data_IF_802377106327
#
_entry.id   IF_802377106327
#
_cell.length_a   1.000
_cell.length_b   1.000
_cell.length_c   1.000
_cell.angle_alpha   90.00
_cell.angle_beta   90.00
_cell.angle_gamma   90.00
#
_symmetry.space_group_name_H-M   'P 1'
#
loop_
_entity.id
_entity.type
_entity.pdbx_description
1 polymer ?
#
# COMPACT_ATOMS: atom_id res chain seq x y z
N UNK A 1 17.17 18.74 -7.48
CA UNK A 1 16.49 19.24 -6.04
C UNK A 1 16.10 17.99 -4.91
N UNK A 2 16.12 18.72 -4.16
CA UNK A 2 16.29 17.28 -2.70
C UNK A 2 15.62 18.64 -0.97
N UNK A 3 14.61 17.92 -0.89
CA UNK A 3 14.02 18.20 0.47
C UNK A 3 15.00 17.81 1.90
N UNK A 4 14.65 18.91 2.78
CA UNK A 4 15.29 18.31 3.87
C UNK A 4 14.77 16.97 4.58
N UNK A 5 13.57 17.30 4.75
CA UNK A 5 12.58 15.94 5.54
C UNK A 5 11.61 14.98 4.64
N UNK A 6 11.56 15.34 3.56
CA UNK A 6 10.55 15.33 2.14
C UNK A 6 11.13 14.21 1.29
N UNK A 7 10.61 13.29 0.60
CA UNK A 7 10.96 12.18 -0.36
C UNK A 7 10.16 13.43 -1.87
N UNK A 8 10.72 12.87 -3.05
CA UNK A 8 10.03 13.91 -4.25
C UNK A 8 10.04 12.24 -4.88
N UNK A 9 8.33 12.53 -5.20
CA UNK A 9 8.28 11.02 -6.46
C UNK A 9 7.05 12.33 -7.26
N UNK A 10 7.05 11.13 -8.26
CA UNK A 10 6.11 11.53 -9.12
C UNK A 10 4.73 10.46 -9.64
N UNK A 11 3.47 10.54 -9.93
CA UNK A 11 3.29 8.76 -10.28
C UNK A 11 3.77 8.55 -11.03
N UNK A 12 3.42 6.81 -10.84
CA UNK A 12 4.69 6.11 -12.48
C UNK A 12 3.65 5.77 -13.64
N UNK A 13 2.12 6.06 -13.47
CA UNK A 13 1.31 6.14 -14.83
C UNK A 13 0.86 7.60 -14.48
N UNK A 14 -0.99 7.08 -14.97
CA UNK A 14 -1.80 8.76 -14.52
C UNK A 14 -1.74 8.53 -12.87
N UNK A 15 -2.60 9.94 -12.45
CA UNK A 15 -2.87 9.66 -10.65
C UNK A 15 -4.09 8.96 -10.80
N UNK A 16 -5.02 8.77 -11.29
CA UNK A 16 -6.08 7.35 -11.83
C UNK A 16 -6.25 6.49 -12.31
N UNK A 17 -6.39 5.15 -11.31
CA UNK A 17 -6.94 3.61 -11.57
C UNK A 17 -8.13 4.13 -12.23
N UNK A 18 -8.99 4.72 -13.01
CA UNK A 18 -9.90 4.52 -13.05
C UNK A 18 -10.56 4.01 -14.25
N UNK A 19 -9.82 3.56 -15.82
CA UNK A 19 -10.10 3.11 -16.49
C UNK A 19 -10.25 1.45 -16.58
N UNK A 20 -10.82 0.90 -16.96
CA UNK A 20 -10.83 -0.74 -17.72
C UNK A 20 -10.64 -0.83 -18.70
N UNK A 21 -9.97 -1.62 -19.51
CA UNK A 21 -10.76 -2.18 -20.83
C UNK A 21 -11.32 -3.51 -20.99
N UNK A 22 -12.48 -3.28 -21.32
CA UNK A 22 -13.12 -4.33 -21.77
C UNK A 22 -13.47 -4.73 -23.32
N UNK A 23 -12.67 -5.70 -24.18
CA UNK A 23 -12.69 -6.10 -25.58
C UNK A 23 -11.93 -4.40 -26.00
N UNK A 24 -13.17 -3.87 -27.10
CA UNK A 24 -12.42 -2.70 -27.65
C UNK A 24 -13.31 -1.37 -26.98
N UNK A 25 -13.76 -1.50 -26.04
CA UNK A 25 -14.48 -0.39 -24.78
C UNK A 25 -14.03 -0.59 -24.10
N UNK A 26 -13.66 1.34 -23.77
CA UNK A 26 -12.85 1.69 -22.55
C UNK A 26 -13.95 2.04 -21.47
N UNK A 27 -14.15 1.37 -20.07
CA UNK A 27 -14.94 1.63 -19.23
C UNK A 27 -14.47 2.62 -18.01
N UNK A 28 -15.03 3.57 -17.85
CA UNK A 28 -14.54 4.57 -16.65
C UNK A 28 -15.51 4.17 -15.23
N UNK A 29 -14.53 3.34 -14.61
CA UNK A 29 -15.09 2.56 -13.62
C UNK A 29 -15.66 3.31 -12.31
N UNK A 30 -15.02 4.69 -12.49
CA UNK A 30 -15.26 6.07 -11.64
C UNK A 30 -15.16 7.81 -12.19
N UNK A 31 -16.19 8.03 -12.42
CA UNK A 31 -16.07 9.27 -12.73
C UNK A 31 -15.88 10.38 -11.47
N UNK A 32 -16.01 10.23 -9.83
CA UNK A 32 -15.67 10.84 -9.04
C UNK A 32 -13.63 10.99 -8.62
N UNK A 33 -13.41 12.21 -9.38
CA UNK A 33 -12.25 12.25 -8.58
C UNK A 33 -11.90 12.39 -7.43
N UNK A 34 -12.81 11.88 -6.51
CA UNK A 34 -12.17 12.11 -4.82
C UNK A 34 -12.39 10.91 -3.97
N UNK A 35 -12.87 9.68 -4.85
CA UNK A 35 -13.15 8.46 -3.94
C UNK A 35 -11.50 7.48 -4.14
N UNK A 36 -11.19 7.59 -2.96
CA UNK A 36 -9.78 6.75 -2.55
C UNK A 36 -9.54 5.53 -3.28
N UNK A 37 -10.40 4.78 -3.45
CA UNK A 37 -10.35 3.47 -3.70
C UNK A 37 -9.85 3.26 -5.50
N UNK A 38 -9.33 4.71 -6.25
CA UNK A 38 -9.21 4.55 -7.63
C UNK A 38 -7.94 5.90 -8.01
N UNK A 39 -7.59 6.13 -7.28
CA UNK A 39 -6.16 7.04 -6.78
C UNK A 39 -4.82 5.94 -6.73
N UNK A 40 -4.36 6.65 -8.05
CA UNK A 40 -2.63 5.49 -7.98
C UNK A 40 -2.14 5.40 -6.91
N UNK A 41 -1.79 4.60 -6.19
CA UNK A 41 -0.99 4.91 -4.77
C UNK A 41 0.47 4.42 -5.03
N UNK A 42 1.02 4.22 -6.90
CA UNK A 42 2.56 3.83 -7.09
C UNK A 42 2.85 5.00 -7.66
N UNK A 43 4.19 5.76 -7.18
CA UNK A 43 5.17 6.45 -7.19
C UNK A 43 6.66 6.15 -7.68
N UNK A 44 6.81 6.90 -8.78
CA UNK A 44 8.50 6.89 -8.75
C UNK A 44 9.48 7.58 -8.21
N UNK A 45 10.32 7.36 -7.05
CA UNK A 45 11.30 8.21 -6.23
C UNK A 45 12.41 9.26 -6.96
N UNK A 46 11.80 10.26 -7.29
CA UNK A 46 12.97 11.55 -8.07
C UNK A 46 13.84 11.80 -7.00
N UNK A 47 13.81 12.19 -5.69
CA UNK A 47 14.55 12.27 -4.81
C UNK A 47 14.42 12.06 -3.32
N UNK A 48 15.63 11.73 -2.28
CA UNK A 48 15.37 11.12 -1.22
C UNK A 48 16.09 12.48 -0.15
N UNK A 49 15.10 12.43 0.69
CA UNK A 49 15.53 13.12 2.14
C UNK A 49 17.19 13.25 2.35
N UNK A 50 17.70 14.62 2.71
CA UNK A 50 18.91 14.87 3.62
C UNK A 50 19.28 14.17 4.60
N UNK A 51 18.17 14.63 5.64
CA UNK A 51 18.36 14.72 7.37
C UNK A 51 17.94 13.29 7.38
N UNK A 52 17.47 12.26 6.78
CA UNK A 52 17.66 10.65 7.71
C UNK A 52 17.72 9.72 6.33
N UNK A 53 18.60 8.62 6.86
CA UNK A 53 19.13 7.69 6.15
C UNK A 53 17.85 6.93 6.25
N UNK A 54 17.37 6.20 4.77
CA UNK A 54 16.51 5.69 4.07
C UNK A 54 17.40 4.50 3.19
N UNK A 55 16.59 3.32 3.60
CA UNK A 55 16.55 2.31 2.16
C UNK A 55 16.24 2.06 1.15
N UNK A 56 15.44 3.48 0.57
CA UNK A 56 15.00 3.88 -0.77
C UNK A 56 15.65 4.44 -1.30
N UNK A 57 15.89 4.58 -2.38
CA UNK A 57 16.65 5.04 -3.59
C UNK A 57 16.22 5.96 -4.52
N UNK A 58 16.87 7.19 -5.34
CA UNK A 58 16.27 7.83 -6.55
C UNK A 58 16.06 6.33 -7.41
N UNK A 59 14.49 6.65 -8.15
CA UNK A 59 14.36 5.46 -9.22
C UNK A 59 13.92 4.40 -8.64
N UNK A 60 13.36 4.06 -7.24
CA UNK A 60 12.58 3.08 -6.89
C UNK A 60 10.94 3.42 -6.77
N UNK A 61 10.43 2.39 -7.39
CA UNK A 61 8.35 2.71 -7.41
C UNK A 61 8.85 2.48 -6.07
N UNK A 62 7.05 3.39 -5.49
CA UNK A 62 6.92 3.01 -4.19
C UNK A 62 5.30 2.94 -4.05
N UNK A 63 4.92 2.16 -3.39
CA UNK A 63 3.53 2.55 -2.65
C UNK A 63 3.49 3.61 -1.55
N UNK A 64 2.53 4.36 -1.75
CA UNK A 64 2.05 5.29 -0.85
C UNK A 64 0.70 5.45 -0.39
N UNK A 65 0.63 6.32 0.61
CA UNK A 65 -0.79 6.75 0.99
C UNK A 65 -1.69 7.45 0.19
N UNK A 66 -2.97 6.93 0.40
CA UNK A 66 -3.90 7.37 -0.47
C UNK A 66 -4.18 8.96 -0.86
N UNK A 67 -3.86 9.73 0.44
CA UNK A 67 -3.93 11.17 -0.04
C UNK A 67 -3.15 11.72 -0.75
N UNK A 68 -2.00 11.01 -1.07
CA UNK A 68 -0.64 11.93 -1.81
C UNK A 68 -0.75 11.89 -3.25
N UNK A 69 -1.85 11.18 -3.91
CA UNK A 69 -2.12 12.09 -4.96
C UNK A 69 -3.89 12.51 -5.19
N UNK A 70 -4.39 12.23 -4.22
CA UNK A 70 -5.40 12.97 -4.23
C UNK A 70 -6.02 13.80 -4.64
N UNK A 71 -6.98 14.37 -5.31
CA UNK A 71 -7.64 15.58 -5.71
C UNK A 71 -9.49 15.95 -5.00
N UNK A 72 -9.62 17.34 -4.78
CA UNK A 72 -10.78 17.49 -3.42
C UNK A 72 -10.72 18.56 -4.41
N UNK A 73 -12.76 18.78 -4.15
CA UNK A 73 -13.12 20.04 -4.26
C UNK A 73 -13.31 20.62 -2.45
N UNK A 74 -12.85 22.15 -3.00
CA UNK A 74 -13.62 23.13 -2.11
C UNK A 74 -14.64 23.40 -1.96
N UNK A 75 -15.64 23.96 -1.05
CA UNK A 75 -16.69 24.18 -0.40
C UNK A 75 -17.41 25.27 -1.90
N UNK A 76 -16.52 25.29 -2.21
CA UNK A 76 -17.08 26.27 -3.79
C UNK A 76 -16.99 25.08 -5.05
N UNK A 77 -16.35 24.17 -5.23
CA UNK A 77 -16.66 23.44 -6.06
C UNK A 77 -15.37 23.55 -6.50
N UNK A 78 -14.45 24.03 -6.66
CA UNK A 78 -12.90 24.39 -7.33
C UNK A 78 -11.76 23.15 -6.86
N UNK A 79 -11.41 22.52 -8.37
CA UNK A 79 -10.45 21.27 -7.73
C UNK A 79 -9.17 21.86 -7.33
N UNK A 80 -8.81 21.12 -6.00
CA UNK A 80 -7.49 21.26 -5.31
C UNK A 80 -6.94 20.13 -5.27
N UNK A 81 -5.87 20.50 -5.35
CA UNK A 81 -4.10 19.22 -5.69
C UNK A 81 -4.35 19.30 -3.73
N UNK A 82 -3.96 17.82 -3.54
CA UNK A 82 -3.41 17.05 -1.72
C UNK A 82 -2.48 18.20 -1.43
N UNK A 83 -2.16 18.64 -0.37
CA UNK A 83 -0.81 19.34 0.21
C UNK A 83 0.20 18.52 -0.26
N UNK A 84 0.34 17.62 -0.28
CA UNK A 84 1.83 17.21 -0.86
C UNK A 84 1.91 17.28 -2.32
N UNK A 85 1.02 18.32 -3.33
CA UNK A 85 1.16 18.53 -4.37
C UNK A 85 2.03 20.13 -4.68
N UNK A 86 3.29 19.73 -5.32
CA UNK A 86 4.32 20.52 -6.00
C UNK A 86 4.04 21.58 -6.90
N UNK A 87 4.65 20.51 -8.10
CA UNK A 87 4.80 21.52 -9.08
C UNK A 87 5.27 20.23 -10.89
N UNK A 88 4.43 20.47 -11.92
CA UNK A 88 4.77 19.11 -12.82
C UNK A 88 5.11 17.51 -12.34
N UNK A 89 3.75 17.23 -11.59
CA UNK A 89 3.38 16.41 -11.18
C UNK A 89 4.12 15.62 -10.23
N UNK A 90 5.06 16.48 -9.52
CA UNK A 90 5.89 16.03 -8.52
C UNK A 90 5.27 16.65 -7.07
N UNK A 91 5.47 15.89 -6.02
CA UNK A 91 4.97 15.86 -4.94
C UNK A 91 5.98 15.63 -3.33
N UNK A 92 5.98 16.03 -2.64
CA UNK A 92 6.52 15.90 -1.28
C UNK A 92 5.49 15.03 -0.74
N UNK A 93 6.43 14.03 -0.30
CA UNK A 93 6.18 12.93 0.47
C UNK A 93 6.85 12.33 1.51
N UNK A 94 6.41 12.60 3.09
CA UNK A 94 6.98 12.25 4.24
C UNK A 94 7.35 10.47 4.33
N UNK A 95 8.43 10.29 4.89
CA UNK A 95 8.68 8.71 4.87
C UNK A 95 7.92 7.58 5.30
N UNK A 96 6.91 8.15 6.82
CA UNK A 96 5.61 7.70 7.21
C UNK A 96 4.38 7.32 6.21
N UNK A 97 4.30 8.15 4.82
CA UNK A 97 3.82 7.92 3.91
C UNK A 97 3.55 7.21 2.81
N UNK A 98 5.64 6.55 2.77
CA UNK A 98 5.55 5.23 2.03
C UNK A 98 5.65 4.06 2.90
N UNK A 99 4.79 3.02 2.25
CA UNK A 99 4.25 1.68 2.95
C UNK A 99 5.26 0.71 2.14
N UNK A 100 5.69 0.95 0.57
CA UNK A 100 6.72 -0.68 0.58
C UNK A 100 7.37 0.22 -0.40
N UNK A 101 8.25 -0.33 -1.13
CA UNK A 101 9.36 -0.26 -2.00
C UNK A 101 9.62 -0.89 -3.08
N UNK A 102 10.11 -1.11 -4.35
CA UNK A 102 10.27 -1.84 -5.28
C UNK A 102 11.77 -2.01 -6.15
N UNK A 103 12.66 -2.63 -5.37
CA UNK A 103 13.87 -2.65 -6.35
C UNK A 103 14.13 -3.93 -6.47
N UNK A 104 14.69 -3.86 -8.12
CA UNK A 104 15.56 -5.48 -8.58
C UNK A 104 13.81 -6.35 -8.56
N UNK A 105 12.83 -5.81 -8.94
CA UNK A 105 11.27 -6.44 -9.38
C UNK A 105 11.04 -6.75 -7.88
N UNK A 106 11.44 -6.71 -6.45
CA UNK A 106 10.97 -7.38 -5.52
C UNK A 106 10.16 -5.98 -4.24
N UNK A 107 9.63 -6.11 -3.93
CA UNK A 107 9.03 -5.34 -3.01
C UNK A 107 9.77 -5.71 -1.98
N UNK A 108 9.83 -4.29 -0.65
CA UNK A 108 10.30 -4.51 0.57
C UNK A 108 9.32 -3.48 1.48
N UNK A 109 8.88 -4.09 2.48
CA UNK A 109 8.35 -3.10 3.88
C UNK A 109 9.55 -1.95 3.90
N UNK A 110 9.69 -0.68 4.64
CA UNK A 110 9.99 0.21 5.15
C UNK A 110 10.23 -0.12 6.75
N UNK A 111 10.66 0.43 7.47
CA UNK A 111 10.60 0.40 8.88
C UNK A 111 9.01 1.12 8.88
N UNK A 112 8.66 0.20 10.40
CA UNK A 112 7.27 0.21 11.11
C UNK A 112 5.78 -0.25 10.47
N UNK A 113 6.12 -0.80 9.22
CA UNK A 113 4.58 -1.24 8.32
C UNK A 113 5.05 -3.21 8.10
N UNK A 114 4.22 -3.78 7.87
CA UNK A 114 4.51 -5.34 7.74
C UNK A 114 2.75 -5.37 6.68
N UNK A 115 3.31 -5.73 5.87
CA UNK A 115 2.03 -6.68 5.07
C UNK A 115 1.70 -8.29 5.33
N UNK A 116 0.52 -8.40 5.33
CA UNK A 116 -0.22 -9.37 5.93
C UNK A 116 -1.66 -10.24 5.07
N UNK A 117 -1.17 -10.81 4.28
CA UNK A 117 -1.87 -11.50 3.31
C UNK A 117 -3.04 -12.46 4.22
N UNK A 118 -4.64 -12.33 4.48
CA UNK A 118 -5.68 -12.76 4.89
C UNK A 118 -5.55 -14.42 4.44
N UNK A 119 -5.99 -14.95 5.74
CA UNK A 119 -6.24 -16.46 5.18
C UNK A 119 -7.52 -17.10 5.07
N UNK A 120 -7.87 -18.03 4.17
CA UNK A 120 -9.49 -18.89 4.23
C UNK A 120 -9.42 -19.14 5.29
N UNK A 121 -11.18 -19.13 5.90
CA UNK A 121 -11.81 -19.33 6.55
C UNK A 121 -12.07 -20.90 6.20
N UNK A 122 -12.42 -22.08 7.13
CA UNK A 122 -13.15 -23.31 6.53
C UNK A 122 -14.40 -22.77 6.92
N UNK A 123 -15.13 -22.01 7.78
CA UNK A 123 -16.62 -22.09 8.08
C UNK A 123 -17.09 -21.29 6.79
N UNK A 124 -17.94 -22.09 6.14
CA UNK A 124 -18.32 -21.64 4.74
C UNK A 124 -19.77 -20.16 5.12
N UNK A 125 -20.05 -20.15 6.64
CA UNK A 125 -21.36 -19.97 7.15
C UNK A 125 -21.36 -18.61 7.46
N UNK A 126 -19.87 -17.92 7.98
CA UNK A 126 -20.16 -16.75 9.06
C UNK A 126 -18.65 -16.28 8.08
N UNK A 127 -17.37 -16.04 8.01
CA UNK A 127 -16.64 -15.34 7.81
C UNK A 127 -15.91 -15.82 6.21
N UNK A 128 -15.46 -15.63 4.96
CA UNK A 128 -14.48 -16.22 4.11
C UNK A 128 -13.24 -15.90 4.64
N UNK A 129 -12.66 -15.38 5.82
CA UNK A 129 -11.08 -14.97 5.96
C UNK A 129 -11.25 -15.59 7.84
N UNK A 130 -9.90 -16.03 8.40
CA UNK A 130 -10.15 -15.94 9.34
C UNK A 130 -9.69 -14.46 10.29
N UNK A 131 -9.93 -13.91 10.62
CA UNK A 131 -10.53 -12.39 11.15
C UNK A 131 -8.92 -12.36 12.05
N UNK A 132 -8.20 -11.29 12.07
CA UNK A 132 -7.05 -10.54 12.90
C UNK A 132 -6.06 -11.93 12.30
N UNK A 133 -5.88 -12.71 11.80
CA UNK A 133 -4.86 -13.68 11.09
C UNK A 133 -4.48 -13.60 10.02
N UNK A 134 -3.43 -13.75 9.34
CA UNK A 134 -2.54 -13.99 7.93
C UNK A 134 -1.09 -14.47 7.90
N UNK A 135 -0.85 -14.30 6.57
CA UNK A 135 0.63 -15.05 6.15
C UNK A 135 1.38 -14.11 6.22
N UNK A 136 3.05 -13.46 6.60
CA UNK A 136 3.50 -12.55 6.18
C UNK A 136 3.53 -12.32 4.76
N UNK A 137 3.72 -11.41 4.10
CA UNK A 137 3.92 -11.26 2.57
C UNK A 137 5.72 -10.65 2.81
N UNK A 138 5.24 -9.32 3.87
CA UNK A 138 6.47 -8.34 3.43
C UNK A 138 6.38 -7.90 4.93
N UNK A 139 8.07 -8.05 5.51
CA UNK A 139 8.29 -8.31 6.66
C UNK A 139 9.38 -6.36 7.14
N UNK A 140 8.81 -5.59 8.37
CA UNK A 140 10.07 -4.79 8.76
C UNK A 140 10.92 -5.68 9.35
N UNK A 141 12.66 -4.88 8.31
CA UNK A 141 13.34 -5.53 8.46
C UNK A 141 13.71 -5.66 10.14
N UNK A 142 13.13 -5.00 10.79
CA UNK A 142 13.36 -4.38 12.48
C UNK A 142 12.62 -5.47 13.23
N UNK A 143 11.66 -6.69 12.63
CA UNK A 143 11.36 -7.00 13.77
C UNK A 143 11.60 -8.34 13.31
N UNK A 144 11.90 -8.86 14.76
CA UNK A 144 13.28 -10.13 14.89
C UNK A 144 11.71 -11.10 15.15
N UNK A 145 12.03 -12.33 14.58
CA UNK A 145 11.56 -13.97 15.03
C UNK A 145 10.30 -13.91 13.94
N UNK A 146 10.11 -12.91 13.07
CA UNK A 146 8.83 -13.42 12.15
C UNK A 146 9.84 -12.84 11.10
N UNK A 147 9.48 -14.18 9.96
CA UNK A 147 10.35 -13.97 8.81
C UNK A 147 8.80 -13.96 7.54
N UNK A 148 8.90 -13.58 6.54
CA UNK A 148 8.09 -14.35 5.66
C UNK A 148 7.88 -15.48 5.35
N UNK A 149 6.44 -15.97 5.37
CA UNK A 149 5.62 -16.66 5.02
C UNK A 149 4.91 -17.09 6.86
N UNK A 150 5.48 -16.64 7.81
CA UNK A 150 5.11 -17.29 9.12
C UNK A 150 3.30 -16.85 9.46
N UNK A 151 3.01 -17.21 9.71
CA UNK A 151 1.70 -16.71 10.26
C UNK A 151 1.44 -16.19 11.45
N UNK A 152 0.80 -14.77 11.35
CA UNK A 152 0.88 -14.50 12.63
C UNK A 152 -0.64 -13.52 12.73
N UNK A 153 -0.79 -13.23 14.45
CA UNK A 153 -2.03 -12.27 14.56
C UNK A 153 -1.60 -11.14 14.74
N UNK A 154 -2.79 -10.32 14.38
CA UNK A 154 -2.65 -9.15 14.66
C UNK A 154 -3.48 -8.11 15.88
N UNK A 155 -3.76 -7.40 16.42
CA UNK A 155 -4.37 -6.42 17.15
C UNK A 155 -5.63 -5.77 16.21
N UNK A 156 -7.06 -6.07 16.42
CA UNK A 156 -8.11 -5.06 16.08
C UNK A 156 -8.17 -3.88 15.34
N UNK A 157 -8.54 -3.30 14.11
CA UNK A 157 -8.50 -1.80 13.90
C UNK A 157 -7.08 -1.67 13.33
N UNK A 158 -6.09 -2.70 12.92
CA UNK A 158 -4.54 -2.13 12.86
C UNK A 158 -4.66 -2.64 11.40
N UNK A 159 -5.56 -3.39 10.50
CA UNK A 159 -5.26 -3.80 9.47
C UNK A 159 -5.57 -2.52 8.12
N UNK A 160 -5.18 -2.17 6.92
CA UNK A 160 -5.67 -1.43 6.18
C UNK A 160 -5.24 -1.89 5.14
N UNK A 161 -6.45 -1.99 3.71
CA UNK A 161 -6.31 -2.77 2.64
C UNK A 161 -5.79 -2.11 1.66
N UNK A 162 -4.88 -3.15 0.59
CA UNK A 162 -3.93 -2.82 -0.22
C UNK A 162 -3.85 -3.92 -1.69
N UNK A 163 -4.21 -3.81 -2.93
CA UNK A 163 -4.08 -4.53 -3.71
C UNK A 163 -2.39 -3.95 -4.18
N UNK A 164 -1.50 -5.31 -4.39
CA UNK A 164 -0.48 -5.30 -4.73
C UNK A 164 -0.37 -6.30 -5.64
N UNK A 165 0.22 -5.93 -7.09
CA UNK A 165 0.35 -7.12 -8.04
C UNK A 165 -0.73 -8.17 -7.99
N UNK A 166 -1.72 -7.64 -8.07
CA UNK A 166 -3.87 -8.36 -7.72
C UNK A 166 -3.56 -9.54 -6.78
N UNK A 167 -2.58 -9.14 -5.59
CA UNK A 167 -3.07 -9.76 -4.40
C UNK A 167 -3.62 -9.02 -3.21
N UNK A 168 -4.93 -9.17 -2.72
CA UNK A 168 -4.92 -8.64 -1.38
C UNK A 168 -3.89 -8.35 -0.16
N UNK A 169 -4.19 -7.24 -0.11
CA UNK A 169 -2.75 -7.58 1.39
C UNK A 169 -3.63 -6.57 2.23
N UNK A 170 -3.47 -6.68 3.81
CA UNK A 170 -3.18 -5.84 5.03
C UNK A 170 -1.96 -5.60 5.31
N UNK A 171 -1.72 -4.14 5.07
CA UNK A 171 -0.75 -3.33 5.54
C UNK A 171 -1.02 -3.01 7.52
N UNK A 172 -0.27 -3.46 8.43
CA UNK A 172 0.04 -3.73 9.62
C UNK A 172 0.79 -3.08 10.12
N UNK A 173 1.02 -2.13 11.29
CA UNK A 173 1.97 -1.44 12.45
C UNK A 173 2.57 -2.92 12.94
N UNK A 174 3.82 -2.56 12.28
CA UNK A 174 4.85 -3.58 13.18
C UNK A 174 4.58 -3.98 14.64
N UNK A 175 4.13 -2.71 15.01
CA UNK A 175 3.47 -2.88 16.86
C UNK A 175 2.50 -3.54 16.91
N UNK A 176 1.61 -3.67 15.73
CA UNK A 176 0.46 -4.20 15.94
C UNK A 176 -0.14 -5.53 15.75
N UNK A 177 1.35 -6.49 15.46
CA UNK A 177 1.54 -8.13 15.06
C UNK A 177 1.54 -8.23 16.56
N UNK A 178 1.03 -9.47 17.10
CA UNK A 178 0.49 -9.45 18.86
C UNK A 178 0.76 -10.97 18.74
N UNK A 179 1.26 -11.80 17.97
CA UNK A 179 1.36 -13.32 18.53
C UNK A 179 2.01 -13.64 17.03
N UNK A 180 2.99 -14.65 17.27
CA UNK A 180 3.03 -15.81 15.73
C UNK A 180 2.70 -17.38 16.11
N UNK A 181 1.89 -17.84 15.11
CA UNK A 181 1.84 -18.94 15.29
C UNK A 181 2.49 -20.09 14.48
N UNK A 182 2.57 -21.02 14.64
CA UNK A 182 2.93 -22.39 14.26
C UNK A 182 2.22 -22.61 13.18
N UNK A 183 2.77 -22.80 11.97
CA UNK A 183 1.77 -22.84 10.64
C UNK A 183 1.47 -24.69 10.75
N UNK A 184 0.09 -24.74 10.30
CA UNK A 184 -0.73 -26.03 10.62
C UNK A 184 -0.79 -26.53 9.00
N UNK A 185 -0.56 -27.65 8.47
CA UNK A 185 -0.44 -27.80 6.99
C UNK A 185 -1.56 -27.38 6.26
N UNK A 186 -3.01 -27.04 7.11
CA UNK A 186 -3.95 -26.91 6.56
C UNK A 186 -4.30 -25.60 6.68
N UNK A 187 -3.47 -24.21 6.55
CA UNK A 187 -3.88 -23.02 6.45
C UNK A 187 -3.83 -22.49 5.25
N UNK A 188 -4.35 -22.28 4.10
CA UNK A 188 -4.58 -21.70 2.99
C UNK A 188 -4.91 -20.13 3.10
N UNK A 189 -3.77 -19.34 2.02
CA UNK A 189 -3.87 -18.12 1.46
C UNK A 189 -5.02 -18.16 1.00
N UNK A 190 -5.84 -16.58 1.79
CA UNK A 190 -7.04 -16.07 0.94
C UNK A 190 -6.98 -15.05 -0.41
N UNK A 191 -7.24 -15.27 -1.54
CA UNK A 191 -6.82 -14.17 -2.72
C UNK A 191 -8.53 -13.92 -3.37
N UNK A 192 -9.21 -12.94 -2.87
CA UNK A 192 -10.40 -12.96 -3.34
C UNK A 192 -9.69 -11.86 -4.99
N UNK A 193 -9.80 -12.88 -6.12
CA UNK A 193 -9.85 -12.11 -7.09
C UNK A 193 -11.38 -11.40 -7.31
N UNK A 194 -11.47 -10.08 -7.62
CA UNK A 194 -11.79 -9.50 -7.83
C UNK A 194 -12.49 -9.83 -9.67
N UNK A 195 -13.59 -11.13 -9.59
CA UNK A 195 -14.10 -11.37 -10.77
C UNK A 195 -15.81 -10.50 -10.46
#
# INVERSE_FOLDING_TARGET
MQSLFDFIIKPKKERYDNIKQIGDQELILNSEISSHQYVSRIGIVLAIPKAEPTDIKVGDEVIIHHNVFRRWYDVRGIEKNSRSYWKEDKYFVKPDQIFLYKRNNKWHAPKGYCFVKPIQSNNILLEKEVPLRGIIKYVDKELKNIDKEDLVGFTPSSEYEFVIDGERLYRVLTNSISIKYERQRNEKEYNPSWA
#
